data_IF_302763384016
#
_entry.id   IF_302763384016
#
_cell.length_a   1.000
_cell.length_b   1.000
_cell.length_c   1.000
_cell.angle_alpha   90.00
_cell.angle_beta   90.00
_cell.angle_gamma   90.00
#
_symmetry.space_group_name_H-M   'P 1'
#
loop_
_entity.id
_entity.type
_entity.pdbx_description
1 polymer ?
#
# COMPACT_ATOMS: atom_id res chain seq x y z
N UNK A 1 -9.48 -0.61 23.55
CA UNK A 1 -8.98 -1.29 22.52
C UNK A 1 -9.29 -1.01 21.55
N UNK A 2 -8.24 -0.12 20.81
CA UNK A 2 -9.03 0.68 19.63
C UNK A 2 -8.98 -0.88 18.54
N UNK A 3 -10.60 -1.01 17.61
CA UNK A 3 -10.17 -1.77 16.88
C UNK A 3 -9.61 -1.74 15.55
N UNK A 4 -8.58 -2.22 14.95
CA UNK A 4 -8.03 -2.28 14.06
C UNK A 4 -8.40 -1.46 12.68
N UNK A 5 -8.57 -0.40 12.15
CA UNK A 5 -9.08 -0.27 10.71
C UNK A 5 -8.83 -1.64 9.95
N UNK A 6 -9.77 -1.61 8.62
CA UNK A 6 -9.90 -2.75 8.01
C UNK A 6 -8.80 -2.45 7.09
N UNK A 7 -8.44 -1.26 6.79
CA UNK A 7 -7.12 -0.70 6.28
C UNK A 7 -5.51 -1.62 6.91
N UNK A 8 -5.73 -0.83 7.94
CA UNK A 8 -4.69 -1.75 8.53
C UNK A 8 -4.59 -3.57 9.05
N UNK A 9 -5.95 -3.78 8.97
CA UNK A 9 -5.61 -5.58 9.15
C UNK A 9 -5.02 -5.80 7.56
N UNK A 10 -5.75 -4.66 6.67
CA UNK A 10 -5.27 -5.70 5.37
C UNK A 10 -3.96 -5.66 5.19
N UNK A 11 -3.37 -4.72 5.34
CA UNK A 11 -1.91 -4.56 5.41
C UNK A 11 -1.22 -5.41 6.00
N UNK A 12 -1.61 -5.75 7.37
CA UNK A 12 -1.03 -6.76 8.08
C UNK A 12 -1.23 -8.11 7.21
N UNK A 13 -2.36 -8.33 6.79
CA UNK A 13 -2.35 -9.36 6.15
C UNK A 13 -1.70 -10.17 4.91
N UNK A 14 -1.18 -8.87 3.93
CA UNK A 14 -0.64 -8.46 2.92
C UNK A 14 0.61 -8.80 3.11
N UNK A 15 1.49 -8.11 4.41
CA UNK A 15 2.65 -8.59 4.78
C UNK A 15 2.81 -9.96 5.77
N UNK A 16 2.00 -10.55 5.65
CA UNK A 16 1.85 -11.75 6.04
C UNK A 16 1.79 -12.93 4.93
N UNK A 17 1.58 -12.92 3.75
CA UNK A 17 1.75 -13.48 2.66
C UNK A 17 2.90 -13.29 1.95
N UNK A 18 3.52 -12.36 2.02
CA UNK A 18 5.16 -11.93 1.61
C UNK A 18 6.15 -12.83 2.17
N UNK A 19 5.49 -12.50 3.71
CA UNK A 19 6.48 -13.73 4.77
C UNK A 19 6.69 -14.82 4.43
N UNK A 20 5.47 -15.44 4.50
CA UNK A 20 5.21 -17.03 4.08
C UNK A 20 5.59 -17.43 2.42
N UNK A 21 5.84 -16.72 1.29
CA UNK A 21 6.05 -16.99 0.36
C UNK A 21 7.84 -16.87 0.02
N UNK A 22 8.07 -16.18 1.28
CA UNK A 22 9.83 -15.73 1.04
C UNK A 22 10.18 -17.05 2.48
N UNK A 23 9.31 -17.73 2.81
CA UNK A 23 9.63 -18.43 3.70
C UNK A 23 9.36 -19.88 2.57
N UNK A 24 8.49 -19.99 2.32
CA UNK A 24 9.01 -21.25 1.07
C UNK A 24 9.59 -21.39 -0.03
N UNK A 25 9.82 -20.12 -0.52
CA UNK A 25 10.89 -19.64 -1.60
C UNK A 25 12.35 -20.37 -0.55
N UNK A 26 13.03 -20.01 0.36
CA UNK A 26 13.93 -20.32 1.40
C UNK A 26 13.94 -22.21 1.35
N UNK A 27 12.91 -22.34 1.86
CA UNK A 27 12.68 -23.83 2.28
C UNK A 27 12.94 -24.57 0.81
N UNK A 28 12.59 -23.67 -0.44
CA UNK A 28 13.28 -24.62 -1.97
C UNK A 28 14.38 -24.85 -1.82
N UNK A 29 14.75 -23.43 -1.70
CA UNK A 29 16.58 -22.41 -2.25
C UNK A 29 17.36 -24.00 -0.86
N UNK A 30 17.04 -24.19 0.14
CA UNK A 30 17.48 -25.02 0.81
C UNK A 30 17.60 -26.29 0.55
N UNK A 31 16.42 -27.32 -0.23
CA UNK A 31 16.36 -28.54 -0.36
C UNK A 31 17.89 -28.70 -1.26
N UNK A 32 18.30 -30.33 -0.42
CA UNK A 32 19.51 -30.68 -0.89
C UNK A 32 19.06 -32.15 -1.32
N UNK A 33 17.75 -32.69 -1.45
CA UNK A 33 17.22 -34.37 -1.85
C UNK A 33 17.36 -34.73 -0.42
N UNK A 34 16.20 -35.71 -0.34
CA UNK A 34 16.00 -36.67 0.71
C UNK A 34 15.50 -36.52 2.00
N UNK A 35 14.92 -35.23 1.96
CA UNK A 35 13.36 -35.44 3.43
C UNK A 35 11.84 -35.20 2.72
N UNK A 36 11.47 -36.39 3.92
CA UNK A 36 10.25 -35.91 2.72
C UNK A 36 9.50 -35.43 3.58
N UNK A 37 9.64 -35.01 5.12
CA UNK A 37 9.39 -33.46 5.85
C UNK A 37 9.01 -32.35 4.50
N UNK A 38 9.71 -32.10 3.52
CA UNK A 38 10.43 -30.93 2.66
C UNK A 38 9.25 -31.04 1.70
N UNK A 39 8.48 -31.82 1.41
CA UNK A 39 6.91 -32.06 0.57
C UNK A 39 6.21 -31.57 1.90
N UNK A 40 5.61 -32.14 2.49
CA UNK A 40 4.88 -31.70 3.87
C UNK A 40 4.94 -30.31 4.13
N UNK A 41 5.76 -29.65 4.01
CA UNK A 41 6.32 -28.38 4.89
C UNK A 41 6.02 -26.87 3.82
N UNK A 42 6.48 -27.80 2.58
CA UNK A 42 5.79 -26.97 1.11
C UNK A 42 4.54 -26.87 0.85
N UNK A 43 3.89 -27.94 1.12
CA UNK A 43 2.20 -27.99 0.70
C UNK A 43 1.52 -26.95 1.69
N UNK A 44 2.12 -27.35 3.50
CA UNK A 44 1.95 -26.78 4.28
C UNK A 44 1.74 -25.52 4.02
N UNK A 45 2.66 -24.80 3.80
CA UNK A 45 2.96 -23.52 3.38
C UNK A 45 2.58 -22.98 2.15
N UNK A 46 2.06 -23.63 1.42
CA UNK A 46 1.50 -23.62 0.31
C UNK A 46 -0.32 -23.30 0.58
N UNK A 47 -0.64 -24.33 1.48
CA UNK A 47 -1.92 -23.73 2.14
C UNK A 47 -2.16 -22.59 2.60
N UNK A 48 -1.02 -22.28 3.65
CA UNK A 48 -1.50 -20.93 4.29
C UNK A 48 -1.07 -20.29 3.54
N UNK A 49 -0.45 -19.82 2.38
CA UNK A 49 -0.28 -18.87 1.33
C UNK A 49 -1.90 -18.79 0.88
N UNK A 50 -2.35 -19.53 0.15
CA UNK A 50 -3.72 -20.09 -0.23
C UNK A 50 -5.17 -19.28 0.89
N UNK A 51 -4.96 -19.52 2.07
CA UNK A 51 -5.84 -19.43 3.09
C UNK A 51 -5.98 -17.91 3.34
N UNK A 52 -4.85 -17.10 3.83
CA UNK A 52 -4.00 -16.01 3.94
C UNK A 52 -4.29 -14.89 2.75
N UNK A 53 -3.89 -15.49 1.74
CA UNK A 53 -4.41 -14.43 0.65
C UNK A 53 -5.65 -14.50 0.18
N UNK A 54 -6.76 -15.58 0.15
CA UNK A 54 -7.98 -15.67 0.35
C UNK A 54 -8.68 -13.99 1.39
N UNK A 55 -8.02 -14.19 2.46
CA UNK A 55 -8.70 -13.40 3.60
C UNK A 55 -8.14 -12.21 3.39
N UNK A 56 -6.98 -12.01 3.09
CA UNK A 56 -6.22 -10.83 2.17
C UNK A 56 -7.55 -9.95 1.21
N UNK A 57 -7.67 -11.09 0.51
CA UNK A 57 -8.83 -10.27 -0.78
C UNK A 57 -10.58 -9.69 -0.25
N UNK A 58 -10.18 -10.47 1.14
CA UNK A 58 -11.64 -10.22 1.54
C UNK A 58 -11.54 -9.14 2.24
N UNK A 59 -10.52 -8.60 3.02
CA UNK A 59 -10.34 -7.51 3.82
C UNK A 59 -10.50 -6.30 2.94
N UNK A 60 -9.27 -6.11 1.25
CA UNK A 60 -9.68 -5.56 0.47
C UNK A 60 -10.85 -5.25 -0.34
N UNK A 61 -11.94 -6.13 0.39
CA UNK A 61 -13.06 -5.02 -0.46
C UNK A 61 -13.74 -4.65 0.69
N UNK A 62 -13.67 -5.17 2.29
CA UNK A 62 -14.06 -4.20 3.26
C UNK A 62 -13.16 -2.66 3.78
N UNK A 63 -12.36 -2.74 3.29
CA UNK A 63 -11.57 -1.24 3.36
C UNK A 63 -12.42 -0.45 2.29
N UNK A 64 -12.98 -0.76 1.67
CA UNK A 64 -13.79 0.10 0.14
C UNK A 64 -15.07 0.78 0.90
N UNK A 65 -15.52 -0.18 1.85
CA UNK A 65 -16.39 -0.23 2.88
C UNK A 65 -16.50 0.76 4.01
N UNK A 66 -15.09 0.41 4.71
CA UNK A 66 -14.69 2.24 5.63
C UNK A 66 -14.58 3.14 5.08
N UNK A 67 -13.84 3.60 3.69
CA UNK A 67 -13.83 4.73 2.86
C UNK A 67 -14.89 5.05 2.09
N UNK A 68 -16.29 4.20 2.74
CA UNK A 68 -17.70 4.85 1.92
C UNK A 68 -18.14 6.49 2.89
N UNK A 69 -17.11 6.60 3.96
CA UNK A 69 -17.17 7.74 4.37
C UNK A 69 -15.96 8.75 4.85
N UNK A 70 -15.80 9.37 3.51
CA UNK A 70 -14.62 10.43 3.53
C UNK A 70 -15.04 11.47 4.06
N UNK A 71 -13.86 12.54 4.66
CA UNK A 71 -13.72 13.73 5.13
C UNK A 71 -13.63 14.82 4.36
N UNK A 72 -14.06 15.91 4.48
CA UNK A 72 -14.13 16.65 3.41
C UNK A 72 -12.70 17.45 3.33
N UNK A 73 -11.51 16.94 4.09
CA UNK A 73 -10.46 16.84 4.35
C UNK A 73 -9.39 16.07 3.27
N UNK A 74 -9.91 14.53 3.63
CA UNK A 74 -9.26 13.90 2.50
C UNK A 74 -9.63 13.77 1.29
N UNK A 75 -11.09 14.46 0.97
CA UNK A 75 -11.84 14.64 -0.53
C UNK A 75 -11.11 16.34 -1.35
N UNK A 76 -10.55 16.75 -0.39
CA UNK A 76 -9.66 17.50 -1.22
C UNK A 76 -7.94 17.36 -1.89
N UNK A 77 -7.93 16.11 -1.24
CA UNK A 77 -6.18 15.78 -2.01
C UNK A 77 -7.15 15.06 -3.27
N UNK A 78 -8.23 14.55 -3.60
CA UNK A 78 -8.65 13.97 -4.67
C UNK A 78 -8.36 14.76 -5.95
N UNK A 79 -8.52 14.21 -7.24
CA UNK A 79 -8.84 15.30 -8.46
C UNK A 79 -10.34 15.19 -8.27
N UNK A 80 -10.90 16.39 -8.87
CA UNK A 80 -12.29 16.63 -9.00
C UNK A 80 -12.99 15.12 -9.57
N UNK A 81 -12.80 14.93 -10.97
CA UNK A 81 -13.41 13.44 -11.22
C UNK A 81 -13.49 12.49 -9.72
N UNK A 82 -12.16 12.07 -9.02
CA UNK A 82 -12.08 11.45 -8.11
C UNK A 82 -13.17 11.71 -6.95
N UNK A 83 -13.28 13.19 -6.36
CA UNK A 83 -14.21 13.62 -5.34
C UNK A 83 -15.67 13.29 -5.78
N UNK A 84 -15.87 14.21 -6.94
CA UNK A 84 -17.09 13.99 -7.81
C UNK A 84 -17.73 12.19 -7.49
N UNK A 85 -16.92 10.99 -7.84
CA UNK A 85 -17.67 9.79 -7.55
C UNK A 85 -17.16 9.16 -6.35
N UNK A 86 -16.74 9.84 -5.36
CA UNK A 86 -16.00 9.51 -3.99
C UNK A 86 -17.65 10.24 -3.41
N UNK A 87 -17.61 11.18 -3.58
CA UNK A 87 -18.96 11.87 -2.89
C UNK A 87 -20.36 11.03 -2.71
N UNK A 88 -20.10 11.05 -4.53
CA UNK A 88 -21.41 10.39 -5.13
C UNK A 88 -22.01 9.01 -4.54
N UNK A 89 -20.61 8.05 -4.03
CA UNK A 89 -20.29 6.55 -3.50
C UNK A 89 -20.70 6.61 -2.00
N UNK A 90 -20.98 8.06 -1.17
CA UNK A 90 -21.28 7.77 -0.06
C UNK A 90 -23.12 7.43 -0.13
N UNK A 91 -23.82 7.62 -0.87
CA UNK A 91 -24.87 7.88 -0.83
C UNK A 91 -25.59 6.83 -1.88
N UNK A 92 -24.54 6.29 -3.59
CA UNK A 92 -25.51 5.73 -4.51
C UNK A 92 -24.83 4.75 -4.49
N UNK A 93 -25.18 3.83 -5.43
CA UNK A 93 -24.36 2.65 -5.47
C UNK A 93 -23.60 2.44 -6.87
N UNK A 94 -23.07 1.94 -7.86
CA UNK A 94 -21.96 2.07 -8.79
C UNK A 94 -22.95 2.40 -9.88
N UNK A 95 -24.00 1.49 -10.52
CA UNK A 95 -24.92 1.81 -11.17
C UNK A 95 -25.48 2.99 -11.60
N UNK A 96 -26.17 3.60 -10.21
CA UNK A 96 -26.43 4.67 -10.19
C UNK A 96 -25.54 5.91 -10.44
N UNK A 97 -24.27 6.19 -9.74
CA UNK A 97 -22.94 6.67 -10.16
C UNK A 97 -23.02 6.74 -11.68
N UNK A 98 -23.10 5.17 -12.44
CA UNK A 98 -22.57 5.10 -13.97
C UNK A 98 -23.63 6.09 -14.65
N UNK A 99 -25.26 6.26 -14.27
CA UNK A 99 -26.43 6.66 -15.14
C UNK A 99 -26.14 8.61 -14.44
N UNK A 100 -25.90 8.43 -13.44
CA UNK A 100 -25.49 10.03 -13.05
C UNK A 100 -24.67 10.82 -14.10
N UNK A 101 -23.17 10.33 -14.06
CA UNK A 101 -22.08 10.68 -14.26
C UNK A 101 -21.59 10.53 -16.35
N UNK A 102 -22.64 9.53 -16.69
CA UNK A 102 -22.69 8.84 -17.79
C UNK A 102 -21.36 7.90 -17.83
N UNK A 103 -20.60 7.12 -17.00
CA UNK A 103 -19.86 6.38 -17.12
C UNK A 103 -20.33 5.35 -16.90
N UNK A 104 -19.27 4.61 -17.57
CA UNK A 104 -19.80 2.92 -17.00
C UNK A 104 -19.73 2.36 -15.41
N UNK A 105 -20.91 1.38 -14.91
CA UNK A 105 -20.60 1.27 -13.49
C UNK A 105 -19.01 0.56 -13.22
N UNK A 106 -18.51 -0.60 -14.14
CA UNK A 106 -16.47 -0.88 -13.78
C UNK A 106 -16.00 0.58 -13.91
N UNK A 107 -16.13 1.58 -14.57
CA UNK A 107 -15.44 2.57 -14.63
C UNK A 107 -15.80 3.55 -13.19
N UNK A 108 -16.46 3.72 -12.92
CA UNK A 108 -17.31 4.68 -11.53
C UNK A 108 -16.81 3.62 -10.47
N UNK A 109 -16.27 1.82 -10.93
CA UNK A 109 -15.97 1.39 -9.32
C UNK A 109 -14.50 1.22 -9.66
N UNK A 110 -13.39 1.36 -10.64
CA UNK A 110 -12.06 1.56 -10.42
C UNK A 110 -12.02 3.39 -10.26
N UNK A 111 -12.46 4.50 -10.48
CA UNK A 111 -12.09 5.87 -10.04
C UNK A 111 -12.02 5.31 -8.41
N UNK A 112 -13.50 4.96 -7.65
CA UNK A 112 -13.59 4.88 -6.65
C UNK A 112 -12.17 4.50 -5.75
N UNK A 113 -11.84 3.29 -6.56
CA UNK A 113 -11.29 2.56 -5.84
C UNK A 113 -9.29 3.19 -6.09
N UNK A 114 -9.33 3.77 -7.28
CA UNK A 114 -8.02 4.76 -7.10
C UNK A 114 -8.03 6.13 -6.10
N UNK A 115 -9.39 6.34 -6.20
CA UNK A 115 -9.70 7.53 -5.05
C UNK A 115 -9.01 6.79 -3.59
N UNK A 116 -9.63 5.66 -3.32
CA UNK A 116 -9.39 4.80 -1.78
C UNK A 116 -7.99 4.76 -1.83
N UNK A 117 -7.38 4.31 -2.97
CA UNK A 117 -6.25 3.75 -2.58
C UNK A 117 -5.23 5.04 -2.29
N UNK A 118 -5.66 6.39 -3.01
CA UNK A 118 -4.78 7.28 -3.01
C UNK A 118 -4.98 8.14 -1.29
N UNK A 119 -6.33 8.09 -0.87
CA UNK A 119 -6.38 8.45 0.83
C UNK A 119 -5.68 7.56 1.33
N UNK A 120 -5.80 6.25 1.36
CA UNK A 120 -4.74 4.85 2.14
C UNK A 120 -2.90 5.46 1.82
N UNK A 121 -2.64 5.87 1.11
CA UNK A 121 -1.03 6.07 0.48
C UNK A 121 -0.81 7.48 1.81
N UNK A 122 -1.98 8.59 1.81
CA UNK A 122 -2.06 9.95 2.47
C UNK A 122 -1.88 9.59 3.95
N UNK A 123 -3.13 8.76 4.22
CA UNK A 123 -3.34 8.41 5.73
C UNK A 123 -1.76 7.82 6.16
N UNK A 124 -1.29 6.67 5.39
CA UNK A 124 -0.19 6.03 5.68
C UNK A 124 1.02 7.41 5.96
N UNK A 125 1.10 7.68 5.18
CA UNK A 125 2.26 9.21 5.41
C UNK A 125 1.89 9.94 6.03
N UNK A 126 0.97 10.30 6.51
CA UNK A 126 1.04 11.17 7.98
C UNK A 126 1.06 10.47 8.99
N UNK A 127 0.58 8.94 9.21
CA UNK A 127 1.12 8.18 10.24
C UNK A 127 2.59 8.10 10.80
N UNK A 128 3.03 7.42 9.58
CA UNK A 128 4.21 7.33 9.39
C UNK A 128 5.43 9.03 9.59
N UNK A 129 5.03 10.01 9.49
CA UNK A 129 5.33 10.94 9.31
C UNK A 129 6.45 11.48 7.92
N UNK A 130 5.76 10.78 6.85
CA UNK A 130 6.32 10.36 5.53
C UNK A 130 6.02 12.23 4.91
N UNK A 131 7.19 12.77 3.86
CA UNK A 131 6.66 13.91 3.33
C UNK A 131 5.33 13.44 2.41
N UNK A 132 4.65 14.54 1.81
CA UNK A 132 3.76 14.01 0.85
C UNK A 132 4.18 14.44 -0.35
N UNK A 133 3.98 13.20 -1.71
CA UNK A 133 4.50 13.49 -2.81
C UNK A 133 6.04 12.94 -3.19
N UNK A 134 6.33 12.04 -2.22
CA UNK A 134 7.64 11.23 -2.70
C UNK A 134 7.05 9.76 -3.67
N UNK A 135 8.19 9.93 -4.32
CA UNK A 135 7.47 8.85 -5.33
C UNK A 135 8.14 7.26 -4.91
N UNK A 136 8.03 6.20 -5.61
CA UNK A 136 7.89 5.12 -4.53
C UNK A 136 9.52 4.79 -3.90
N UNK A 137 10.07 4.72 -4.71
CA UNK A 137 11.45 4.74 -4.34
C UNK A 137 12.47 5.68 -3.71
N UNK A 138 11.49 7.13 -3.50
CA UNK A 138 12.03 7.75 -2.38
C UNK A 138 11.21 7.90 -0.94
N UNK A 139 10.25 6.81 -1.07
CA UNK A 139 9.33 6.80 -0.05
C UNK A 139 10.21 5.67 0.61
N UNK A 140 10.52 4.36 0.44
CA UNK A 140 11.59 3.45 -0.10
C UNK A 140 13.12 4.12 1.57
N UNK A 141 13.41 5.19 0.52
CA UNK A 141 15.06 5.06 0.88
C UNK A 141 14.57 6.30 2.20
N UNK A 142 13.25 7.15 2.79
CA UNK A 142 13.23 7.73 3.28
C UNK A 142 12.80 7.05 4.72
N UNK A 143 11.97 6.17 3.99
CA UNK A 143 11.48 4.97 5.01
C UNK A 143 12.65 4.47 6.00
N UNK A 144 13.94 3.92 4.92
CA UNK A 144 14.57 3.05 5.59
C UNK A 144 15.98 3.95 6.37
N UNK A 145 16.00 4.86 5.87
CA UNK A 145 16.82 6.57 6.07
C UNK A 145 16.69 6.59 7.71
N UNK A 146 15.00 6.80 7.79
CA UNK A 146 14.45 7.28 9.34
C UNK A 146 14.73 5.86 10.05
N UNK A 147 14.73 4.55 10.04
CA UNK A 147 15.48 3.39 10.46
C UNK A 147 16.53 3.19 11.26
N UNK A 148 17.43 4.79 10.73
CA UNK A 148 19.01 4.55 10.77
C UNK A 148 19.83 3.83 10.39
N UNK A 149 19.26 3.44 8.68
CA UNK A 149 20.15 2.89 8.05
C UNK A 149 21.09 3.88 7.19
N UNK A 150 22.25 2.87 7.16
CA UNK A 150 23.25 4.01 6.12
C UNK A 150 23.44 3.94 4.71
N UNK A 151 23.79 4.78 4.28
CA UNK A 151 23.41 4.72 2.51
C UNK A 151 23.65 3.76 2.02
N UNK A 152 25.23 3.22 2.30
CA UNK A 152 25.51 1.78 1.84
C UNK A 152 24.59 0.71 1.87
N UNK A 153 24.07 0.45 2.67
CA UNK A 153 22.98 -0.86 3.53
C UNK A 153 21.77 -0.59 2.34
N UNK A 154 21.40 0.98 2.76
CA UNK A 154 20.12 1.08 1.93
C UNK A 154 20.58 0.95 -0.02
N UNK A 155 21.41 0.97 0.01
CA UNK A 155 22.08 0.92 -1.62
C UNK A 155 21.52 -0.54 -1.71
N UNK A 156 22.43 -1.37 -0.92
CA UNK A 156 22.26 -2.74 -0.97
C UNK A 156 20.59 -3.38 -0.71
N UNK A 157 20.33 -3.09 -0.09
CA UNK A 157 18.86 -3.48 0.22
C UNK A 157 17.95 -3.14 -0.78
N UNK A 158 17.87 -2.14 -1.64
CA UNK A 158 17.36 -1.45 -3.09
C UNK A 158 18.03 -2.05 -4.22
N UNK A 159 19.19 -2.95 -4.25
CA UNK A 159 19.85 -3.54 -5.05
C UNK A 159 20.20 -1.69 -6.15
N UNK A 160 20.61 -1.09 -5.67
CA UNK A 160 21.00 0.57 -6.26
C UNK A 160 21.84 0.95 -5.68
N UNK A 161 22.52 2.37 -6.42
CA UNK A 161 24.04 2.86 -6.34
C UNK A 161 24.09 3.73 -4.71
N UNK A 162 25.11 3.74 -4.22
CA UNK A 162 24.80 4.87 -2.73
C UNK A 162 24.70 6.01 -3.21
N UNK A 163 25.11 6.28 -4.55
CA UNK A 163 24.97 7.90 -5.15
C UNK A 163 23.35 8.19 -5.86
N UNK A 164 23.02 6.84 -6.06
CA UNK A 164 21.56 7.70 -6.36
C UNK A 164 20.69 7.26 -4.64
N UNK A 165 21.33 6.72 -3.85
CA UNK A 165 20.76 7.20 -2.51
C UNK A 165 21.15 8.18 -2.25
N UNK A 166 22.45 9.06 -1.88
CA UNK A 166 22.79 10.15 -1.97
C UNK A 166 21.47 11.37 -2.26
N UNK A 167 21.62 11.59 -3.95
CA UNK A 167 21.01 12.15 -4.57
C UNK A 167 19.39 11.92 -4.34
N UNK A 168 18.77 10.90 -4.01
CA UNK A 168 17.36 10.78 -3.81
C UNK A 168 16.89 11.88 -2.30
N UNK A 169 17.99 11.64 -1.27
CA UNK A 169 18.15 11.37 -0.24
C UNK A 169 18.11 13.69 -0.45
N UNK A 170 18.79 14.12 -1.19
CA UNK A 170 18.88 15.41 -1.51
C UNK A 170 17.93 16.06 -1.82
N UNK A 171 17.24 14.82 -3.11
CA UNK A 171 15.75 15.55 -3.64
C UNK A 171 14.62 15.92 -2.61
N UNK A 172 14.47 14.58 -1.66
CA UNK A 172 14.01 14.62 -0.58
C UNK A 172 13.91 15.76 0.46
N UNK A 173 14.60 16.21 0.52
CA UNK A 173 15.16 17.19 1.52
C UNK A 173 15.50 18.52 0.55
N UNK A 174 14.93 19.04 -0.56
CA UNK A 174 14.43 19.85 -1.12
C UNK A 174 13.18 19.85 -1.24
N UNK A 175 12.49 19.14 -1.49
CA UNK A 175 10.96 19.15 -1.73
C UNK A 175 10.56 19.25 -0.01
N UNK A 176 11.22 18.54 1.17
CA UNK A 176 10.79 19.56 2.29
C UNK A 176 10.85 20.66 2.72
N UNK A 177 12.09 21.51 1.98
CA UNK A 177 12.15 22.93 1.73
C UNK A 177 11.27 23.94 1.26
N UNK A 178 10.93 23.50 0.50
CA UNK A 178 10.04 23.83 -0.92
C UNK A 178 9.01 24.28 -0.22
N UNK A 179 8.08 23.26 0.76
CA UNK A 179 6.75 22.87 1.48
C UNK A 179 6.95 23.81 2.70
N UNK A 180 7.95 24.09 3.16
CA UNK A 180 7.99 24.76 4.44
C UNK A 180 7.98 26.40 3.97
N UNK A 181 8.41 26.90 2.82
CA UNK A 181 8.35 28.37 2.53
C UNK A 181 7.12 28.59 1.10
N UNK A 182 6.31 27.60 1.15
CA UNK A 182 4.83 28.05 0.43
C UNK A 182 3.62 28.09 1.74
N UNK A 183 3.82 27.82 2.62
CA UNK A 183 2.98 27.84 3.69
C UNK A 183 3.23 28.83 4.76
#
# INVERSE_FOLDING_TARGET
>A
MAWSSWSELEESYKGTVLALEEARARLINEYKGENNSFWSDKENLGSMVADVTEVARILKQKVLYEFNSLSAEELAFLTDRQREIAELRQRYNYYEIAQMTGLRPDEAFHIFQQAVAKIKKIKHWQENNIPLGLSPQQEQIYILYRQGKKTKEIAEMLKTSCSNVRYQLTTIKKKLLVKTCNN
#
